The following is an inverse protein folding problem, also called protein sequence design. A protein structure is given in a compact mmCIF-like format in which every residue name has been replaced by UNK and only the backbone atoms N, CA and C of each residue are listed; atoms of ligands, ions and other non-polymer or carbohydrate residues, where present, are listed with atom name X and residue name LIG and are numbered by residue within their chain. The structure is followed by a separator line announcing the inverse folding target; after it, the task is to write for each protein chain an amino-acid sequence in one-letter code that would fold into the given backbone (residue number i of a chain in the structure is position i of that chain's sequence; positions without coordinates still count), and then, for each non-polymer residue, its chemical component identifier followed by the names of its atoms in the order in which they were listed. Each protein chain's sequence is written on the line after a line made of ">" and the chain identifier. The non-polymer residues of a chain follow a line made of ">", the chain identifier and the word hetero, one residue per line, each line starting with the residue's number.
data_IF_596964730491
#
_entry.id   IF_596964730491
#
_cell.length_a   1.000
_cell.length_b   1.000
_cell.length_c   1.000
_cell.angle_alpha   90.00
_cell.angle_beta   90.00
_cell.angle_gamma   90.00
#
_symmetry.space_group_name_H-M   'P 1'
#
loop_
_entity.id
_entity.type
_entity.pdbx_description
1 polymer ?
#
# COMPACT_ATOMS: atom_id res chain seq x y z
N UNK A 1 7.01 -5.87 22.57
CA UNK A 1 6.76 -4.99 22.38
C UNK A 1 7.46 -4.41 21.15
N UNK A 2 8.33 -4.69 20.27
CA UNK A 2 8.64 -4.25 18.50
C UNK A 2 7.11 -4.76 17.93
N UNK A 3 6.53 -5.89 17.88
CA UNK A 3 5.21 -6.57 17.48
C UNK A 3 4.02 -5.42 17.64
N UNK A 4 3.88 -5.15 18.68
CA UNK A 4 2.46 -4.04 19.02
C UNK A 4 2.84 -2.77 18.43
N UNK A 5 4.13 -1.82 18.70
CA UNK A 5 4.27 -1.21 17.73
C UNK A 5 3.93 -0.85 16.41
N UNK A 6 4.44 -1.93 15.51
CA UNK A 6 4.46 -2.29 14.21
C UNK A 6 2.77 -2.20 13.69
N UNK A 7 2.29 -3.56 14.79
CA UNK A 7 0.96 -3.43 14.26
C UNK A 7 0.29 -2.04 14.64
N UNK A 8 0.65 -1.36 15.20
CA UNK A 8 -0.04 -0.17 15.72
C UNK A 8 0.30 1.19 14.61
N UNK A 9 1.27 0.92 14.18
CA UNK A 9 1.90 1.61 12.82
C UNK A 9 0.93 0.92 11.77
N UNK A 10 0.96 0.02 11.55
CA UNK A 10 0.38 -0.78 10.29
C UNK A 10 -1.27 -0.10 10.48
N UNK A 11 -1.67 -0.06 11.75
CA UNK A 11 -3.37 0.13 11.74
C UNK A 11 -3.44 2.22 11.56
N UNK A 12 -2.61 2.51 11.99
CA UNK A 12 -2.29 3.79 11.58
C UNK A 12 -2.68 4.34 9.92
N UNK A 13 -1.16 3.06 9.29
CA UNK A 13 -1.53 3.29 7.74
C UNK A 13 -3.22 2.88 7.31
N UNK A 14 -3.57 2.08 7.75
CA UNK A 14 -5.06 1.83 7.32
C UNK A 14 -6.18 2.71 7.78
N UNK A 15 -5.96 2.91 9.05
CA UNK A 15 -6.97 4.44 9.12
C UNK A 15 -6.77 5.53 8.53
N UNK A 16 -5.65 5.97 7.79
CA UNK A 16 -4.98 6.88 6.81
C UNK A 16 -5.93 6.27 5.51
N UNK A 17 -5.57 5.31 5.12
CA UNK A 17 -6.07 5.13 3.61
C UNK A 17 -7.59 5.03 3.39
N UNK A 18 -7.97 4.34 4.82
CA UNK A 18 -9.83 4.13 4.79
C UNK A 18 -10.07 6.01 5.03
N UNK A 19 -9.52 6.60 5.76
CA UNK A 19 -9.68 7.81 5.48
C UNK A 19 -9.54 8.79 3.98
N UNK A 20 -8.62 8.30 3.28
CA UNK A 20 -8.27 8.99 1.87
C UNK A 20 -9.49 8.19 1.20
N UNK A 21 -9.99 7.04 1.20
CA UNK A 21 -10.61 6.56 0.41
C UNK A 21 -12.42 7.19 0.62
N UNK A 22 -12.80 7.84 1.99
CA UNK A 22 -13.85 7.93 2.37
C UNK A 22 -14.15 10.05 1.94
N UNK A 23 -12.56 10.82 1.41
CA UNK A 23 -12.63 11.73 0.72
C UNK A 23 -12.30 11.34 -0.36
N UNK A 24 -11.99 10.62 -1.02
CA UNK A 24 -11.70 10.66 -2.22
C UNK A 24 -10.53 11.09 -2.99
N UNK A 25 -9.35 11.71 -1.73
CA UNK A 25 -8.21 11.22 -2.23
C UNK A 25 -7.29 9.97 -2.75
N UNK A 26 -7.92 9.04 -2.64
CA UNK A 26 -7.96 7.94 -3.38
C UNK A 26 -8.98 6.88 -3.64
N UNK A 27 -8.96 6.49 -4.50
CA UNK A 27 -10.54 5.54 -5.05
C UNK A 27 -9.42 4.07 -5.22
N UNK A 28 -10.56 3.23 -5.49
CA UNK A 28 -10.51 1.87 -6.51
C UNK A 28 -9.81 2.55 -7.93
N UNK A 29 -8.87 1.72 -8.40
CA UNK A 29 -8.09 1.96 -10.00
C UNK A 29 -8.19 0.38 -10.62
N UNK A 30 -8.15 -0.56 -9.80
CA UNK A 30 -7.76 -1.94 -10.52
C UNK A 30 -8.29 -3.23 -9.51
N UNK A 31 -8.60 -3.91 -9.78
CA UNK A 31 -8.89 -5.37 -9.05
C UNK A 31 -7.91 -6.37 -9.60
N UNK A 32 -7.39 -6.86 -8.99
CA UNK A 32 -6.73 -8.41 -9.30
C UNK A 32 -6.95 -9.39 -8.37
N UNK A 33 -6.29 -10.61 -9.22
CA UNK A 33 -6.45 -12.01 -9.17
C UNK A 33 -5.22 -12.55 -8.63
N UNK A 34 -4.83 -13.19 -7.71
CA UNK A 34 -3.96 -14.81 -7.80
C UNK A 34 -4.47 -15.80 -7.47
N UNK A 35 -3.46 -16.94 -6.84
CA UNK A 35 -4.17 -17.98 -6.95
C UNK A 35 -4.86 -18.76 -5.46
N UNK A 36 -6.45 -18.54 -5.70
CA UNK A 36 -7.09 -19.09 -4.47
C UNK A 36 -7.29 -17.33 -3.54
N UNK A 37 -6.88 -16.15 -4.27
CA UNK A 37 -7.34 -14.85 -3.88
C UNK A 37 -7.54 -13.73 -4.56
N UNK A 38 -8.03 -12.90 -3.95
CA UNK A 38 -8.09 -11.27 -5.14
C UNK A 38 -8.05 -10.00 -4.26
N UNK A 39 -7.74 -9.01 -4.34
CA UNK A 39 -7.32 -7.81 -4.32
C UNK A 39 -7.66 -6.74 -4.89
N UNK A 40 -7.60 -5.26 -4.37
CA UNK A 40 -7.76 -4.27 -5.36
C UNK A 40 -6.22 -3.31 -5.00
N UNK A 41 -6.36 -2.55 -5.86
CA UNK A 41 -5.32 -1.68 -5.94
C UNK A 41 -6.42 -0.21 -5.81
N UNK A 42 -5.83 0.70 -5.11
CA UNK A 42 -6.19 1.97 -4.56
C UNK A 42 -5.44 3.21 -4.74
N UNK A 43 -5.41 4.22 -5.38
CA UNK A 43 -4.60 5.60 -5.87
C UNK A 43 -5.41 6.70 -6.42
N UNK A 44 -4.97 7.85 -6.73
CA UNK A 44 -5.64 9.05 -7.05
C UNK A 44 -4.59 10.08 -6.70
N UNK A 45 -5.73 11.25 -6.98
CA UNK A 45 -4.11 12.50 -6.57
C UNK A 45 -3.19 12.51 -5.86
N UNK A 46 -3.32 12.13 -5.06
CA UNK A 46 -2.10 12.33 -3.72
C UNK A 46 -1.09 10.99 -4.54
N UNK A 47 -1.11 10.16 -5.27
CA UNK A 47 -0.54 8.85 -5.66
C UNK A 47 -0.16 9.10 -6.92
N UNK A 48 -0.08 10.96 -7.72
CA UNK A 48 0.16 11.18 -9.05
C UNK A 48 -1.27 10.20 -10.20
N UNK A 49 -2.16 10.19 -9.83
CA UNK A 49 -3.26 9.12 -10.43
C UNK A 49 -4.37 10.09 -10.51
N UNK A 50 -5.26 9.34 -11.83
CA UNK A 50 -6.60 10.44 -11.58
C UNK A 50 -7.45 9.35 -11.05
N UNK A 51 -8.24 10.48 -10.09
CA UNK A 51 -10.03 9.10 -9.78
C UNK A 51 -9.99 8.83 -10.81
N UNK A 52 -10.35 7.12 -10.62
CA UNK A 52 -11.20 6.50 -11.89
C UNK A 52 -12.94 7.11 -11.39
N UNK A 53 -13.17 7.07 -12.71
CA UNK A 53 -14.38 8.09 -13.12
C UNK A 53 -15.25 7.14 -14.17
N UNK A 54 -16.53 6.85 -14.41
CA UNK A 54 -17.07 6.27 -15.21
C UNK A 54 -17.18 6.95 -16.35
N UNK A 55 -17.69 6.39 -17.35
CA UNK A 55 -17.24 6.76 -18.97
C UNK A 55 -18.68 7.86 -18.97
N UNK A 56 -18.19 8.55 -19.92
CA UNK A 56 -19.05 10.24 -19.63
C UNK A 56 -19.90 10.80 -18.47
N UNK A 57 -19.14 10.52 -17.49
CA UNK A 57 -19.73 11.14 -16.30
C UNK A 57 -20.56 10.64 -15.81
N UNK A 58 -21.09 9.41 -16.03
CA UNK A 58 -22.31 8.78 -15.75
C UNK A 58 -22.40 8.92 -14.11
N UNK A 59 -23.11 9.63 -13.66
CA UNK A 59 -23.93 9.86 -12.14
C UNK A 59 -24.00 8.78 -11.17
N UNK A 60 -24.89 7.74 -11.82
CA UNK A 60 -24.52 6.08 -11.46
C UNK A 60 -23.41 5.71 -11.48
N UNK A 61 -22.71 5.57 -11.78
CA UNK A 61 -21.68 4.87 -12.46
C UNK A 61 -20.53 5.44 -11.26
N UNK A 62 -20.72 6.80 -11.05
CA UNK A 62 -19.53 7.31 -9.79
C UNK A 62 -20.09 7.17 -8.86
N UNK A 63 -21.58 6.90 -8.55
CA UNK A 63 -22.10 6.66 -7.32
C UNK A 63 -21.23 5.19 -6.49
N UNK A 64 -22.02 4.20 -7.79
CA UNK A 64 -21.47 3.13 -7.68
C UNK A 64 -19.39 2.80 -6.98
N UNK A 65 -19.20 3.78 -7.84
CA UNK A 65 -17.35 3.37 -7.29
C UNK A 65 -17.22 4.15 -5.81
N UNK A 66 -18.11 5.19 -5.81
CA UNK A 66 -18.01 5.82 -4.30
C UNK A 66 -18.45 4.74 -3.00
N UNK A 67 -19.54 4.14 -3.27
CA UNK A 67 -20.01 2.97 -2.38
C UNK A 67 -19.01 2.01 -1.88
N UNK A 68 -18.54 1.51 -3.62
CA UNK A 68 -17.08 0.56 -3.60
C UNK A 68 -16.18 1.32 -2.30
N UNK A 69 -15.57 2.31 -2.78
CA UNK A 69 -14.53 2.86 -1.97
C UNK A 69 -15.18 2.92 -0.50
N UNK A 70 -16.32 3.40 0.04
CA UNK A 70 -16.67 3.70 1.55
C UNK A 70 -16.66 2.03 1.80
N UNK A 71 -17.38 0.83 0.83
CA UNK A 71 -17.07 -0.80 1.47
C UNK A 71 -15.84 -0.95 1.77
N UNK A 72 -14.73 -0.24 0.90
CA UNK A 72 -13.06 -1.42 1.36
C UNK A 72 -12.68 -0.56 2.44
N UNK A 73 -13.25 0.86 2.61
CA UNK A 73 -13.08 1.65 3.68
C UNK A 73 -13.61 0.73 5.28
N UNK A 74 -14.38 0.44 5.25
CA UNK A 74 -15.55 0.07 6.23
C UNK A 74 -14.29 -1.30 6.30
N UNK A 75 -13.97 -2.07 5.28
CA UNK A 75 -13.34 -3.14 5.23
C UNK A 75 -11.97 -3.07 6.30
N UNK A 76 -11.32 -2.54 5.58
CA UNK A 76 -10.07 -1.73 6.45
C UNK A 76 -10.12 -1.35 8.19
N UNK A 77 -11.36 -0.69 8.36
CA UNK A 77 -11.55 -0.25 9.35
C UNK A 77 -12.01 -1.42 10.00
N UNK A 78 -12.52 -2.48 9.73
CA UNK A 78 -12.77 -4.03 10.44
C UNK A 78 -11.79 -5.22 10.46
N UNK A 79 -10.33 -4.53 10.13
CA UNK A 79 -9.49 -5.45 10.06
C UNK A 79 -9.49 -6.61 9.39
N UNK A 80 -10.47 -6.67 8.46
CA UNK A 80 -11.12 -7.43 7.39
C UNK A 80 -10.15 -7.51 6.07
N UNK A 81 -9.35 -6.84 5.73
CA UNK A 81 -8.49 -6.46 4.61
C UNK A 81 -7.60 -5.05 5.11
N UNK A 82 -6.34 -5.20 4.78
CA UNK A 82 -5.02 -4.44 5.06
C UNK A 82 -4.64 -3.83 3.97
N UNK A 83 -3.75 -3.17 4.22
CA UNK A 83 -2.55 -2.88 3.10
C UNK A 83 -1.42 -3.83 3.17
N UNK A 84 -1.27 -4.35 1.74
CA UNK A 84 -0.67 -5.64 1.79
C UNK A 84 0.65 -5.49 0.55
N UNK A 85 0.60 -4.33 -0.13
CA UNK A 85 2.20 -3.35 -0.71
C UNK A 85 1.59 -2.60 -1.13
N UNK A 86 2.75 -2.04 -1.63
CA UNK A 86 3.00 -0.42 -2.87
C UNK A 86 3.37 -1.07 -4.27
N UNK A 87 2.78 -0.33 -5.16
CA UNK A 87 3.19 -0.54 -6.48
C UNK A 87 3.35 1.00 -6.98
N UNK A 88 4.86 0.92 -7.35
CA UNK A 88 5.50 2.18 -7.73
C UNK A 88 5.62 2.02 -9.43
N UNK A 89 4.49 2.60 -10.29
CA UNK A 89 4.99 2.90 -11.59
C UNK A 89 5.78 3.67 -12.33
N UNK A 90 6.89 2.91 -13.27
CA UNK A 90 7.88 3.75 -13.97
C UNK A 90 7.55 5.10 -14.67
N UNK A 91 6.32 5.50 -14.55
CA UNK A 91 5.99 7.21 -14.37
C UNK A 91 5.85 7.87 -12.84
N UNK A 92 6.64 7.13 -11.77
CA UNK A 92 6.47 7.93 -10.73
C UNK A 92 4.93 8.02 -9.86
N UNK A 93 4.23 7.00 -10.32
CA UNK A 93 2.90 7.48 -9.97
C UNK A 93 2.98 6.08 -9.06
N UNK A 94 2.35 6.15 -7.71
CA UNK A 94 2.09 4.54 -6.87
C UNK A 94 0.62 4.70 -6.47
N UNK A 95 0.57 3.00 -6.09
CA UNK A 95 -0.67 3.00 -5.91
C UNK A 95 -0.80 1.61 -4.72
N UNK A 96 -1.51 2.02 -4.00
CA UNK A 96 -1.68 0.78 -2.62
C UNK A 96 -2.59 -0.11 -2.66
N UNK A 97 -2.08 -1.33 -2.65
CA UNK A 97 -2.39 -3.25 -3.15
C UNK A 97 -3.37 -3.11 -1.84
N UNK A 98 -4.91 -3.90 -1.28
CA UNK A 98 -5.12 -4.01 -0.69
C UNK A 98 -5.69 -5.45 -0.45
N UNK A 99 -6.01 -5.96 0.51
CA UNK A 99 -6.15 -7.42 0.14
C UNK A 99 -6.22 -8.03 1.85
N UNK A 100 -7.07 -9.38 1.89
CA UNK A 100 -6.58 -9.78 3.57
C UNK A 100 -7.60 -11.08 3.54
N UNK A 101 -8.37 -11.23 4.62
CA UNK A 101 -8.59 -12.67 4.96
C UNK A 101 -10.00 -12.90 4.16
N UNK A 102 -10.72 -11.70 3.95
CA UNK A 102 -12.05 -11.57 3.49
C UNK A 102 -11.86 -12.09 1.99
N UNK A 103 -10.57 -11.80 1.12
CA UNK A 103 -10.57 -11.76 0.11
C UNK A 103 -9.43 -13.04 -0.37
N UNK A 104 -9.61 -14.01 0.73
CA UNK A 104 -8.76 -15.36 0.43
C UNK A 104 -7.05 -14.58 0.85
N UNK A 105 -6.45 -14.44 1.30
CA UNK A 105 -5.13 -14.09 1.47
C UNK A 105 -4.92 -13.90 2.85
N UNK A 106 -3.61 -14.31 3.26
CA UNK A 106 -3.01 -14.32 5.10
C UNK A 106 -3.29 -12.97 5.17
N UNK A 107 -3.78 -12.37 6.33
CA UNK A 107 -2.94 -11.67 6.92
C UNK A 107 -1.84 -10.95 6.71
N UNK A 108 -1.67 -9.60 6.30
CA UNK A 108 0.60 -9.70 6.52
C UNK A 108 0.24 -8.87 7.47
N UNK A 109 0.67 -10.14 8.30
CA UNK A 109 1.79 -9.72 9.57
C UNK A 109 3.49 -9.26 9.88
N UNK A 110 4.32 -7.97 9.99
CA UNK A 110 4.84 -7.90 10.09
C UNK A 110 5.92 -9.03 10.61
N UNK A 111 6.75 -9.63 9.79
CA UNK A 111 7.86 -10.44 10.37
C UNK A 111 9.29 -9.71 11.24
N UNK A 112 8.39 -9.58 12.29
CA UNK A 112 9.62 -9.00 12.97
C UNK A 112 10.85 -9.58 13.19
N UNK A 113 10.75 -11.10 13.48
CA UNK A 113 11.65 -11.95 13.87
C UNK A 113 12.96 -11.72 13.43
N UNK A 114 12.69 -11.72 11.62
CA UNK A 114 13.87 -11.36 10.86
C UNK A 114 14.06 -10.30 10.52
N UNK A 115 13.50 -9.43 10.81
CA UNK A 115 14.08 -7.87 9.66
C UNK A 115 15.31 -7.80 10.67
N UNK A 116 16.04 -7.76 11.82
CA UNK A 116 17.22 -7.46 11.70
C UNK A 116 18.05 -8.15 11.09
N UNK A 117 17.98 -9.66 11.06
CA UNK A 117 18.36 -10.28 9.74
C UNK A 117 18.87 -10.03 8.24
N UNK A 118 17.56 -10.21 7.69
CA UNK A 118 17.11 -9.66 6.81
C UNK A 118 17.83 -8.23 5.78
N UNK A 119 17.10 -7.29 7.12
CA UNK A 119 18.47 -6.06 7.23
C UNK A 119 20.02 -6.17 6.49
N UNK A 120 20.73 -7.07 7.72
CA UNK A 120 22.22 -7.58 7.36
C UNK A 120 22.68 -8.36 6.31
N UNK A 121 21.64 -8.96 5.82
CA UNK A 121 21.90 -9.65 4.90
C UNK A 121 21.79 -9.06 3.78
N UNK A 122 20.54 -8.23 3.63
CA UNK A 122 20.70 -7.25 2.42
C UNK A 122 21.62 -6.41 1.95
N UNK A 123 22.47 -5.72 3.87
CA UNK A 123 23.09 -4.70 3.31
C UNK A 123 24.85 -5.52 2.93
N UNK A 124 24.45 -6.92 3.45
CA UNK A 124 25.57 -8.27 3.11
C UNK A 124 26.35 -7.78 1.43
N UNK A 125 24.59 -8.46 0.93
CA UNK A 125 24.51 -8.73 -0.67
C UNK A 125 24.86 -7.42 -1.19
N UNK A 126 24.09 -5.95 -1.17
CA UNK A 126 24.63 -4.80 -1.55
C UNK A 126 26.18 -4.68 -1.62
N UNK A 127 26.67 -4.84 -0.07
CA UNK A 127 28.24 -4.54 0.04
C UNK A 127 28.79 -4.99 -1.06
N UNK A 128 28.73 -6.57 -1.22
CA UNK A 128 29.45 -7.69 -1.67
C UNK A 128 28.80 -7.51 -3.40
N UNK A 129 28.46 -7.14 -3.63
CA UNK A 129 28.10 -7.44 -4.90
C UNK A 129 27.76 -5.91 -5.45
N UNK A 130 27.90 -4.87 -5.20
CA UNK A 130 27.59 -3.47 -6.18
C UNK A 130 28.65 -2.70 -5.33
N UNK A 131 29.24 -1.81 -6.04
CA UNK A 131 30.22 -0.44 -5.90
C UNK A 131 29.65 0.28 -5.60
N UNK A 132 29.53 0.98 -3.80
CA UNK A 132 28.57 2.17 -2.86
C UNK A 132 29.78 2.77 -3.04
N UNK A 133 29.73 3.66 -3.59
CA UNK A 133 30.48 5.32 -3.17
C UNK A 133 29.97 5.55 -2.03
N UNK A 134 31.20 5.57 -0.93
CA UNK A 134 30.79 6.74 0.23
C UNK A 134 30.76 7.78 0.40
N UNK A 135 30.81 8.33 -0.82
CA UNK A 135 30.70 10.04 -0.63
C UNK A 135 29.79 10.02 -0.82
N UNK A 136 28.91 9.36 -1.79
CA UNK A 136 27.97 9.79 -2.58
C UNK A 136 26.30 9.22 -1.56
N UNK A 137 27.02 8.00 -0.46
CA UNK A 137 25.75 7.51 0.40
C UNK A 137 26.09 8.86 1.43
N UNK A 138 27.66 9.55 1.33
CA UNK A 138 27.91 10.42 2.41
C UNK A 138 26.45 11.62 2.21
N UNK A 139 26.75 12.01 0.85
CA UNK A 139 25.82 12.95 0.69
C UNK A 139 24.26 12.77 0.40
N UNK A 140 23.70 11.66 0.15
CA UNK A 140 22.45 11.40 0.45
C UNK A 140 22.00 11.18 1.84
N UNK A 141 22.27 11.11 3.17
CA UNK A 141 22.61 11.35 4.16
C UNK A 141 22.45 12.81 4.64
N UNK A 142 22.85 13.68 3.88
CA UNK A 142 22.85 14.83 4.74
C UNK A 142 21.97 15.72 3.99
N UNK A 143 21.31 15.40 3.02
CA UNK A 143 19.93 15.93 2.36
C UNK A 143 18.65 15.62 2.97
N UNK A 144 19.05 15.86 4.92
CA UNK A 144 17.67 16.07 5.21
C UNK A 144 17.29 17.56 5.67
#
# INVERSE_FOLDING_TARGET
>A
MEENAIREIQREIDIVIAFLLLTGQITLTRVYFGPGYFGVTVGGPLTGANRLESINDNPLGNFTLDIIDIIIAVLILKDEINLVGLFVASDARFSLSISGPLFGREKVVPVTKFLKKNQKEFNAIVSDNYFLDDEFIKALKRMK
#
